data_IF_780343231135
#
_entry.id   IF_780343231135
#
_cell.length_a   1.000
_cell.length_b   1.000
_cell.length_c   1.000
_cell.angle_alpha   90.00
_cell.angle_beta   90.00
_cell.angle_gamma   90.00
#
_symmetry.space_group_name_H-M   'P 1'
#
loop_
_entity.id
_entity.type
_entity.pdbx_description
1 polymer ?
#
# COMPACT_ATOMS: atom_id res chain seq x y z
N UNK A 1 74.07 -44.55 -11.03
CA UNK A 1 73.20 -45.13 -11.12
C UNK A 1 71.57 -43.95 -10.91
N UNK A 2 71.09 -43.11 -11.38
CA UNK A 2 69.76 -43.83 -12.58
C UNK A 2 68.56 -44.74 -11.33
N UNK A 3 67.32 -44.05 -11.71
CA UNK A 3 67.14 -42.98 -12.99
C UNK A 3 65.42 -42.83 -11.64
N UNK A 4 64.78 -41.56 -12.43
CA UNK A 4 63.23 -40.73 -12.22
C UNK A 4 62.46 -42.14 -12.02
N UNK A 5 61.16 -42.33 -11.56
CA UNK A 5 59.75 -42.50 -12.07
C UNK A 5 59.39 -41.68 -11.20
N UNK A 6 58.08 -40.64 -11.49
CA UNK A 6 56.92 -40.01 -11.72
C UNK A 6 55.98 -40.70 -10.94
N UNK A 7 54.83 -40.21 -10.71
CA UNK A 7 53.96 -40.60 -10.02
C UNK A 7 53.00 -39.90 -10.01
N UNK A 8 51.97 -39.60 -10.31
CA UNK A 8 50.47 -39.31 -10.39
C UNK A 8 50.08 -38.11 -9.46
N UNK A 9 49.85 -37.02 -9.99
CA UNK A 9 48.67 -35.84 -9.60
C UNK A 9 47.25 -36.81 -9.70
N UNK A 10 46.60 -36.57 -8.95
CA UNK A 10 45.85 -37.22 -8.91
C UNK A 10 44.95 -35.66 -8.11
N UNK A 11 44.19 -34.79 -9.30
CA UNK A 11 43.17 -33.80 -8.84
C UNK A 11 41.83 -34.41 -8.70
N UNK A 12 41.66 -34.94 -7.53
CA UNK A 12 39.94 -35.37 -7.17
C UNK A 12 39.17 -33.50 -7.21
N UNK A 13 38.51 -33.63 -8.92
CA UNK A 13 37.54 -32.46 -8.21
C UNK A 13 36.86 -32.76 -7.48
N UNK A 14 36.15 -31.70 -6.54
CA UNK A 14 35.47 -31.77 -5.47
C UNK A 14 34.13 -31.83 -6.54
N UNK A 15 33.40 -32.56 -7.49
CA UNK A 15 32.31 -32.19 -7.90
C UNK A 15 30.80 -31.50 -7.29
N UNK A 16 30.75 -30.34 -7.16
CA UNK A 16 29.72 -29.76 -6.53
C UNK A 16 28.70 -30.69 -7.79
N UNK A 17 27.70 -31.14 -6.12
CA UNK A 17 26.57 -31.57 -6.85
C UNK A 17 25.42 -30.83 -6.83
N UNK A 18 25.55 -29.71 -8.09
CA UNK A 18 24.00 -28.89 -8.32
C UNK A 18 22.88 -29.63 -7.89
N UNK A 19 22.15 -29.79 -6.97
CA UNK A 19 20.89 -30.13 -6.84
C UNK A 19 19.97 -29.29 -7.42
N UNK A 20 19.64 -30.22 -9.26
CA UNK A 20 18.62 -29.94 -9.72
C UNK A 20 17.55 -30.46 -8.73
N UNK A 21 16.69 -29.32 -8.00
CA UNK A 21 15.27 -29.22 -8.14
C UNK A 21 14.98 -28.43 -8.60
N UNK A 22 14.47 -29.44 -9.58
CA UNK A 22 13.52 -29.24 -10.81
C UNK A 22 12.32 -29.56 -9.93
N UNK A 23 11.62 -28.56 -8.91
CA UNK A 23 10.46 -28.35 -8.51
C UNK A 23 9.58 -27.82 -9.51
N UNK A 24 8.38 -28.11 -9.89
CA UNK A 24 7.64 -27.25 -10.28
C UNK A 24 6.76 -26.81 -9.23
N UNK A 25 7.29 -25.32 -9.29
CA UNK A 25 7.15 -24.40 -8.27
C UNK A 25 5.81 -23.90 -9.46
N UNK A 26 4.61 -24.41 -9.17
CA UNK A 26 3.11 -23.65 -9.74
C UNK A 26 3.49 -22.24 -8.78
N UNK A 27 3.43 -21.34 -9.22
CA UNK A 27 3.57 -19.97 -8.75
C UNK A 27 2.43 -20.25 -8.40
N UNK A 28 2.80 -19.83 -6.80
CA UNK A 28 1.45 -19.23 -5.87
C UNK A 28 0.85 -18.07 -6.13
N UNK A 29 -0.12 -18.21 -6.57
CA UNK A 29 -1.04 -16.59 -7.02
C UNK A 29 -1.69 -16.69 -5.59
N UNK A 30 -1.37 -15.63 -4.74
CA UNK A 30 -1.86 -15.02 -3.87
C UNK A 30 -2.76 -14.70 -3.41
N UNK A 31 -4.01 -15.52 -3.05
CA UNK A 31 -5.00 -15.35 -3.01
C UNK A 31 -5.76 -13.93 -2.46
N UNK A 32 -6.10 -12.96 -3.52
CA UNK A 32 -6.61 -11.84 -3.33
C UNK A 32 -7.34 -11.34 -2.40
N UNK A 33 -7.67 -11.40 -1.19
CA UNK A 33 -8.53 -10.99 0.08
C UNK A 33 -9.07 -10.10 -0.07
N UNK A 34 -9.11 -9.33 -1.00
CA UNK A 34 -9.63 -7.80 -1.12
C UNK A 34 -10.00 -7.19 -3.16
N UNK A 35 -10.82 -6.72 -2.76
CA UNK A 35 -11.54 -5.93 -4.11
C UNK A 35 -11.45 -4.64 -3.88
N UNK A 36 -11.28 -3.66 -4.61
CA UNK A 36 -11.32 -1.98 -4.29
C UNK A 36 -11.86 -1.52 -5.64
N UNK A 37 -13.12 -0.63 -6.27
CA UNK A 37 -13.75 -0.76 -7.02
C UNK A 37 -13.54 1.24 -6.77
N UNK A 38 -13.10 1.91 -8.38
CA UNK A 38 -13.45 3.27 -8.38
C UNK A 38 -14.09 3.63 -9.07
N UNK A 39 -14.95 5.08 -8.53
CA UNK A 39 -15.85 5.37 -9.54
C UNK A 39 -15.42 6.85 -9.97
N UNK A 40 -16.65 7.75 -10.53
CA UNK A 40 -16.60 9.15 -10.32
C UNK A 40 -16.80 9.93 -8.78
N UNK A 41 -17.26 8.75 -8.09
CA UNK A 41 -18.08 9.17 -6.98
C UNK A 41 -16.58 9.10 -5.32
N UNK A 42 -16.15 8.07 -5.80
CA UNK A 42 -15.29 7.39 -5.06
C UNK A 42 -14.22 6.26 -5.21
N UNK A 43 -13.64 5.90 -3.96
CA UNK A 43 -13.34 4.25 -4.04
C UNK A 43 -13.94 3.80 -3.05
N UNK A 44 -13.94 2.48 -3.33
CA UNK A 44 -14.29 1.43 -1.65
C UNK A 44 -13.94 0.25 -2.11
N UNK A 45 -13.48 -0.32 -1.15
CA UNK A 45 -13.06 -2.11 -1.15
C UNK A 45 -13.61 -2.87 0.68
N UNK A 46 -13.69 -3.76 0.29
CA UNK A 46 -13.04 -4.86 1.87
C UNK A 46 -12.38 -5.51 1.42
N UNK A 47 -11.06 -5.72 2.62
CA UNK A 47 -10.61 -6.80 2.64
C UNK A 47 -11.15 -7.93 3.79
N UNK A 48 -11.27 -9.03 3.43
CA UNK A 48 -12.00 -10.33 4.30
C UNK A 48 -10.37 -11.18 4.42
N UNK A 49 -9.94 -11.56 5.70
CA UNK A 49 -8.78 -12.57 5.44
C UNK A 49 -7.87 -12.57 6.69
N UNK A 50 -7.13 -13.33 6.99
CA UNK A 50 -5.95 -13.29 8.49
C UNK A 50 -5.44 -11.71 8.30
N UNK A 51 -5.34 -11.55 9.71
CA UNK A 51 -4.56 -10.35 9.89
C UNK A 51 -3.24 -10.25 9.89
N UNK A 52 -2.49 -11.41 10.15
CA UNK A 52 -0.82 -11.76 9.66
C UNK A 52 -0.96 -12.74 8.67
N UNK A 53 -0.16 -12.86 7.40
CA UNK A 53 0.65 -13.93 6.93
C UNK A 53 2.04 -14.07 6.79
N UNK A 54 2.65 -14.71 7.49
CA UNK A 54 4.57 -14.90 7.08
C UNK A 54 4.88 -13.65 8.05
N UNK A 55 4.67 -13.53 9.61
CA UNK A 55 4.77 -12.20 9.89
C UNK A 55 4.69 -10.95 9.31
N UNK A 56 4.32 -10.75 8.48
CA UNK A 56 3.75 -9.54 7.50
C UNK A 56 1.95 -9.19 7.63
N UNK A 57 1.85 -8.09 8.38
CA UNK A 57 0.63 -6.90 8.37
C UNK A 57 -0.54 -7.00 7.15
N UNK A 58 -0.82 -7.91 6.75
CA UNK A 58 -1.75 -7.94 5.37
C UNK A 58 -2.59 -7.76 5.37
N UNK A 59 -3.45 -7.62 6.54
CA UNK A 59 -4.86 -6.76 6.77
C UNK A 59 -4.64 -5.09 6.59
N UNK A 60 -3.30 -4.71 7.41
CA UNK A 60 -2.59 -3.22 6.89
C UNK A 60 -2.72 -2.57 5.49
N UNK A 61 -1.79 -3.67 4.88
CA UNK A 61 -1.92 -3.78 3.41
C UNK A 61 -2.90 -3.04 2.51
N UNK A 62 -4.17 -3.27 2.97
CA UNK A 62 -5.68 -2.95 2.32
C UNK A 62 -5.64 -1.40 2.62
N UNK A 63 -5.33 -0.79 3.39
CA UNK A 63 -4.86 1.11 3.56
C UNK A 63 -4.14 1.02 2.45
N UNK A 64 -2.50 0.76 2.25
CA UNK A 64 -2.04 0.84 1.31
C UNK A 64 -2.67 0.99 -0.39
N UNK A 65 -3.33 -0.33 -0.24
CA UNK A 65 -3.68 -0.41 -1.77
C UNK A 65 -4.56 0.61 -2.33
N UNK A 66 -5.77 1.07 -1.17
CA UNK A 66 -6.85 1.88 -1.47
C UNK A 66 -6.36 3.36 -1.36
N UNK A 67 -5.22 3.60 -0.65
CA UNK A 67 -4.72 4.93 -0.93
C UNK A 67 -3.96 4.77 -2.40
N UNK A 68 -3.49 4.38 -2.67
CA UNK A 68 -2.40 3.89 -4.33
C UNK A 68 -4.07 3.91 -5.54
N UNK A 69 -5.11 3.20 -5.55
CA UNK A 69 -5.97 3.43 -6.11
C UNK A 69 -6.76 4.76 -5.94
N UNK A 70 -7.07 5.22 -5.10
CA UNK A 70 -7.49 6.79 -4.94
C UNK A 70 -7.22 7.49 -5.65
N UNK A 71 -5.25 7.63 -5.59
CA UNK A 71 -4.47 8.56 -6.02
C UNK A 71 -4.16 8.28 -8.00
N UNK A 72 -4.53 6.90 -8.21
CA UNK A 72 -5.20 6.65 -9.50
C UNK A 72 -6.07 7.39 -10.09
N UNK A 73 -7.11 7.68 -9.68
CA UNK A 73 -8.50 7.75 -9.96
C UNK A 73 -8.31 9.04 -9.84
N UNK A 74 -8.19 9.92 -8.51
CA UNK A 74 -7.47 10.99 -8.95
C UNK A 74 -7.00 11.85 -9.62
N UNK A 75 -6.33 11.19 -10.31
CA UNK A 75 -5.33 11.59 -11.25
C UNK A 75 -5.91 11.23 -12.41
N UNK A 76 -6.45 10.06 -13.04
CA UNK A 76 -7.60 9.64 -13.98
C UNK A 76 -8.59 10.69 -14.24
N UNK A 77 -9.50 11.33 -13.23
CA UNK A 77 -10.54 12.11 -13.05
C UNK A 77 -9.99 13.68 -13.55
N UNK A 78 -8.67 14.40 -12.97
CA UNK A 78 -7.83 15.32 -13.06
C UNK A 78 -7.89 15.36 -14.71
N UNK A 79 -7.22 14.22 -15.48
CA UNK A 79 -6.94 14.46 -17.09
C UNK A 79 -7.86 14.27 -17.85
N UNK A 80 -9.25 14.18 -16.91
CA UNK A 80 -10.66 14.10 -17.59
C UNK A 80 -11.42 15.58 -17.93
N UNK A 81 -10.58 16.29 -16.95
CA UNK A 81 -11.52 17.69 -16.99
C UNK A 81 -12.23 17.43 -15.63
N UNK A 82 -12.37 16.05 -15.23
CA UNK A 82 -13.29 16.15 -13.60
C UNK A 82 -13.03 16.28 -12.47
N UNK A 83 -12.42 17.61 -12.52
CA UNK A 83 -11.88 18.28 -11.49
C UNK A 83 -12.71 17.47 -9.78
N UNK A 84 -11.80 16.74 -8.93
CA UNK A 84 -12.64 16.19 -7.89
C UNK A 84 -11.16 16.17 -6.11
N UNK A 85 -11.86 16.32 -5.38
CA UNK A 85 -11.27 15.55 -4.18
C UNK A 85 -11.49 14.72 -3.50
N UNK A 86 -10.60 14.38 -2.53
CA UNK A 86 -11.43 13.36 -1.46
C UNK A 86 -12.34 14.03 -0.75
N UNK A 87 -13.54 13.40 0.25
CA UNK A 87 -14.23 14.36 0.66
C UNK A 87 -14.05 13.76 2.99
N UNK A 88 -12.43 14.06 3.18
CA UNK A 88 -11.95 13.70 4.10
C UNK A 88 -12.92 13.18 5.45
N UNK A 89 -13.85 14.18 5.59
CA UNK A 89 -14.90 14.27 6.75
C UNK A 89 -16.00 12.79 6.35
N UNK A 90 -16.08 12.54 5.44
CA UNK A 90 -17.04 11.51 4.92
C UNK A 90 -16.34 10.49 4.63
N UNK A 91 -14.72 10.06 5.21
CA UNK A 91 -14.44 8.27 4.93
C UNK A 91 -15.24 7.98 5.90
N UNK A 92 -15.58 6.38 5.49
CA UNK A 92 -15.73 5.64 6.42
C UNK A 92 -14.58 4.26 6.75
N UNK A 93 -14.29 3.97 7.88
CA UNK A 93 -13.68 3.00 7.68
C UNK A 93 -13.54 2.42 9.00
N UNK A 94 -13.72 0.46 8.78
CA UNK A 94 -14.37 0.12 9.94
C UNK A 94 -13.50 -1.30 9.91
N UNK A 95 -13.17 -1.69 10.66
CA UNK A 95 -12.66 -2.87 11.42
C UNK A 95 -14.03 -3.98 12.05
N UNK A 96 -13.34 -5.60 11.91
CA UNK A 96 -14.13 -6.45 12.68
C UNK A 96 -13.01 -7.16 12.65
N UNK A 97 -13.00 -8.37 13.47
CA UNK A 97 -12.49 -9.82 13.53
C UNK A 97 -10.65 -9.47 14.12
N UNK A 98 -10.65 -8.04 14.63
CA UNK A 98 -9.01 -7.90 15.35
C UNK A 98 -8.58 -8.47 16.67
N UNK A 99 -9.04 -9.77 16.45
CA UNK A 99 -8.43 -10.73 18.24
C UNK A 99 -7.32 -11.57 17.79
N UNK A 100 -6.88 -11.52 16.56
CA UNK A 100 -5.81 -12.13 16.23
C UNK A 100 -5.73 -13.82 15.95
N UNK A 101 -7.59 -14.19 16.48
CA UNK A 101 -7.92 -15.84 16.48
C UNK A 101 -8.90 -16.07 15.39
N UNK A 102 -9.59 -15.14 14.44
CA UNK A 102 -10.09 -15.26 13.28
C UNK A 102 -9.73 -14.12 12.12
N UNK A 103 -10.93 -14.46 10.95
CA UNK A 103 -10.78 -13.42 9.73
C UNK A 103 -10.68 -12.26 10.35
N UNK A 104 -10.31 -11.33 10.00
CA UNK A 104 -10.13 -9.70 9.89
C UNK A 104 -11.29 -9.30 8.74
N UNK A 105 -12.19 -8.25 9.04
CA UNK A 105 -12.82 -7.67 7.95
C UNK A 105 -12.11 -6.33 8.06
N UNK A 106 -11.76 -5.52 6.83
CA UNK A 106 -11.50 -4.27 6.83
C UNK A 106 -12.05 -3.69 5.87
N UNK A 107 -13.63 -2.68 5.90
CA UNK A 107 -14.05 -1.72 5.09
C UNK A 107 -13.22 -0.03 4.93
N UNK A 108 -13.28 0.07 3.76
CA UNK A 108 -13.10 1.88 3.49
C UNK A 108 -14.34 2.03 2.35
N UNK A 109 -14.75 3.05 2.49
CA UNK A 109 -15.43 4.12 1.33
C UNK A 109 -14.99 5.71 1.72
N UNK A 110 -14.11 5.62 0.52
CA UNK A 110 -13.29 7.27 0.27
C UNK A 110 -14.34 7.87 -0.69
N UNK A 111 -15.36 8.89 -0.30
CA UNK A 111 -15.86 9.54 -1.49
C UNK A 111 -15.01 11.02 -1.95
N UNK A 112 -15.56 11.23 -3.26
CA UNK A 112 -14.99 12.13 -3.81
C UNK A 112 -16.39 13.33 -4.02
N UNK A 113 -15.06 14.28 -4.16
CA UNK A 113 -16.71 15.70 -4.03
C UNK A 113 -15.80 16.48 -5.46
N UNK A 114 -16.87 17.06 -6.42
CA UNK A 114 -16.42 17.95 -7.32
C UNK A 114 -16.18 19.13 -7.09
N UNK A 115 -14.79 19.56 -7.77
CA UNK A 115 -14.22 21.17 -7.63
C UNK A 115 -14.31 22.04 -8.52
N UNK A 116 -14.45 23.31 -8.85
CA UNK A 116 -15.00 24.10 -9.80
C UNK A 116 -14.08 24.66 -10.79
N UNK A 117 -12.31 24.18 -10.30
CA UNK A 117 -11.16 23.77 -11.34
C UNK A 117 -10.45 23.02 -11.47
N UNK A 118 -9.53 23.20 -12.04
CA UNK A 118 -8.10 22.40 -11.70
C UNK A 118 -7.38 22.27 -10.38
N UNK A 119 -7.15 23.78 -10.10
CA UNK A 119 -6.47 24.42 -8.82
C UNK A 119 -6.90 24.29 -7.80
N UNK A 120 -7.96 23.98 -7.33
CA UNK A 120 -8.67 23.36 -6.31
C UNK A 120 -9.04 22.28 -6.06
N UNK A 121 -9.12 20.83 -7.29
CA UNK A 121 -8.81 19.67 -7.03
C UNK A 121 -7.38 18.98 -6.44
N UNK A 122 -7.53 18.01 -5.73
CA UNK A 122 -6.49 17.65 -5.69
C UNK A 122 -6.11 16.26 -6.20
N UNK A 123 -4.37 15.85 -6.02
CA UNK A 123 -4.22 14.17 -7.12
C UNK A 123 -3.40 13.50 -6.56
N UNK A 124 -2.72 13.94 -5.81
CA UNK A 124 -2.44 12.91 -4.40
C UNK A 124 -2.83 12.60 -3.40
N UNK A 125 -2.79 11.48 -2.57
CA UNK A 125 -3.61 11.03 -1.63
C UNK A 125 -2.81 9.78 -0.76
N UNK A 126 -2.40 9.85 0.23
CA UNK A 126 -1.73 8.81 1.06
C UNK A 126 -2.10 8.48 2.45
N UNK A 127 -1.94 7.86 3.30
CA UNK A 127 -2.09 7.25 4.37
C UNK A 127 -0.98 7.43 5.55
N UNK A 128 -1.34 7.15 6.87
CA UNK A 128 0.18 6.93 7.28
C UNK A 128 -0.62 6.56 9.05
N UNK A 129 -0.36 5.12 9.30
CA UNK A 129 -1.09 4.48 10.45
C UNK A 129 -0.94 3.26 10.58
N UNK A 130 -1.61 2.53 11.49
CA UNK A 130 -1.71 0.94 11.67
C UNK A 130 -2.14 0.92 12.93
N UNK A 131 -2.43 -0.71 13.29
CA UNK A 131 -2.23 -1.39 14.61
C UNK A 131 -1.69 -0.82 15.60
N UNK A 132 -1.58 -1.57 16.95
CA UNK A 132 -0.93 -1.54 18.37
C UNK A 132 0.04 -0.30 18.48
N UNK A 133 0.03 0.89 17.54
CA UNK A 133 0.62 2.31 18.06
C UNK A 133 -0.21 3.13 17.67
N UNK A 134 0.29 4.33 18.26
CA UNK A 134 -0.47 5.63 18.26
C UNK A 134 0.63 6.52 17.80
N UNK A 135 0.52 7.02 16.58
CA UNK A 135 1.34 7.90 16.05
C UNK A 135 0.69 9.40 16.30
N UNK A 136 2.06 10.24 16.50
CA UNK A 136 1.57 11.78 17.15
C UNK A 136 0.90 12.30 15.71
N UNK A 137 0.46 13.52 15.25
CA UNK A 137 -0.43 14.22 14.29
C UNK A 137 0.92 14.67 13.63
N UNK A 138 1.96 15.38 14.54
CA UNK A 138 2.68 16.40 14.06
C UNK A 138 4.33 15.53 13.67
N UNK A 139 4.52 13.98 13.93
CA UNK A 139 5.13 13.03 13.63
C UNK A 139 4.88 13.15 12.09
N UNK A 140 3.53 12.59 11.70
CA UNK A 140 2.92 12.48 10.83
C UNK A 140 2.48 13.59 9.58
N UNK A 141 2.62 14.58 10.03
CA UNK A 141 2.26 15.99 9.01
C UNK A 141 3.95 16.44 8.78
N UNK A 142 5.16 16.41 9.50
CA UNK A 142 6.34 16.10 9.44
C UNK A 142 6.61 15.77 8.45
N UNK A 143 6.35 14.53 7.97
CA UNK A 143 6.57 14.11 6.99
C UNK A 143 6.51 14.29 5.32
N UNK A 144 5.26 15.35 5.33
CA UNK A 144 3.99 15.16 4.38
C UNK A 144 5.13 17.21 4.78
N UNK A 145 5.83 18.01 5.24
CA UNK A 145 6.08 19.63 5.28
C UNK A 145 6.18 20.06 4.00
N UNK A 146 7.14 18.85 3.08
CA UNK A 146 7.00 19.27 1.40
C UNK A 146 6.47 19.75 0.78
N UNK A 147 5.00 19.27 1.18
CA UNK A 147 3.76 19.47 0.42
C UNK A 147 3.12 20.66 0.25
N UNK A 148 2.71 21.34 0.02
CA UNK A 148 2.24 22.69 -0.28
C UNK A 148 0.84 22.49 0.39
N UNK A 149 -0.18 23.40 -0.15
CA UNK A 149 -1.67 22.84 0.79
C UNK A 149 -1.42 21.42 0.94
N UNK A 150 -2.13 21.20 2.32
CA UNK A 150 -2.31 19.50 2.33
C UNK A 150 -3.11 19.72 3.36
N UNK A 151 -4.22 18.80 3.03
CA UNK A 151 -5.56 18.80 3.83
C UNK A 151 -5.57 16.87 4.02
N UNK A 152 -5.83 17.00 5.30
CA UNK A 152 -6.02 15.57 6.42
C UNK A 152 -6.96 15.20 7.15
N UNK A 153 -7.17 14.08 7.98
CA UNK A 153 -7.92 13.83 8.91
C UNK A 153 -7.05 12.50 9.16
N UNK A 154 -7.48 12.71 10.74
CA UNK A 154 -7.41 11.39 11.30
C UNK A 154 -8.80 10.42 11.71
N UNK A 155 -8.39 9.47 11.58
CA UNK A 155 -9.50 7.97 11.96
C UNK A 155 -9.06 7.31 12.44
N UNK A 156 -9.98 6.78 13.30
CA UNK A 156 -9.69 5.57 14.35
C UNK A 156 -10.97 4.58 14.41
N UNK A 157 -10.59 3.27 14.34
CA UNK A 157 -11.63 2.11 14.87
C UNK A 157 -11.54 1.31 16.55
N UNK A 158 -12.78 0.84 16.70
CA UNK A 158 -12.83 0.52 17.77
C UNK A 158 -11.75 -0.62 18.28
N UNK A 159 -10.81 -1.66 17.19
CA UNK A 159 -10.02 -2.20 17.05
C UNK A 159 -9.13 -1.75 17.02
N UNK A 160 -8.83 -0.31 17.57
CA UNK A 160 -7.26 0.09 17.39
C UNK A 160 -6.59 0.34 16.38
N UNK A 161 -7.32 0.81 15.20
CA UNK A 161 -6.37 0.69 14.19
C UNK A 161 -6.64 2.23 13.76
N UNK A 162 -5.02 3.33 13.87
CA UNK A 162 -5.49 4.63 13.59
C UNK A 162 -4.69 4.84 12.26
N UNK A 163 -5.83 5.48 11.55
CA UNK A 163 -5.01 6.03 10.37
C UNK A 163 -5.15 7.64 9.98
N UNK A 164 -4.10 8.16 9.57
CA UNK A 164 -4.28 9.25 8.83
C UNK A 164 -4.43 9.36 7.61
N UNK A 165 -5.58 10.07 7.13
CA UNK A 165 -5.56 10.20 5.56
C UNK A 165 -5.15 11.30 5.15
N UNK A 166 -4.57 11.75 4.28
CA UNK A 166 -4.29 13.26 3.48
C UNK A 166 -3.85 12.74 1.80
N UNK A 167 -4.06 14.40 1.19
CA UNK A 167 -4.25 14.65 -0.17
C UNK A 167 -3.36 15.96 0.25
N UNK A 168 -3.00 15.85 -1.11
CA UNK A 168 -2.53 17.17 -1.59
C UNK A 168 -2.26 17.72 -3.25
N UNK A 169 -2.12 18.49 -3.81
CA UNK A 169 -1.44 18.98 -5.39
C UNK A 169 -0.41 18.19 -5.53
N UNK A 170 -0.48 17.49 -6.63
CA UNK A 170 0.97 16.76 -7.13
C UNK A 170 1.70 17.35 -8.08
N UNK A 171 3.01 17.72 -7.27
CA UNK A 171 3.68 18.81 -8.16
C UNK A 171 3.75 18.91 -9.31
N UNK A 172 3.70 17.73 -10.36
CA UNK A 172 3.93 17.26 -11.32
C UNK A 172 2.73 17.30 -12.57
N UNK A 173 1.71 17.09 -11.74
CA UNK A 173 -0.12 17.60 -12.29
C UNK A 173 -0.60 19.12 -12.39
N UNK A 174 -0.26 19.59 -11.18
CA UNK A 174 -1.05 20.59 -10.90
C UNK A 174 0.25 21.90 -10.53
N UNK A 175 1.47 21.97 -11.02
CA UNK A 175 2.54 22.50 -11.16
C UNK A 175 2.20 24.28 -11.45
N UNK A 176 1.51 24.01 -12.61
CA UNK A 176 0.57 25.41 -12.73
C UNK A 176 -0.03 25.97 -11.51
N UNK A 177 -0.74 25.67 -10.44
CA UNK A 177 -1.46 25.76 -9.73
C UNK A 177 -0.47 26.85 -9.06
N UNK A 178 -1.34 27.90 -8.42
CA UNK A 178 -0.57 28.42 -7.16
C UNK A 178 0.14 27.73 -5.86
#
# INVERSE_FOLDING_TARGET
MSSRNTLLIVVTSLTYLMCSSSGNSAAYQPVKNHEITCSEEGCQGTYSGPEFTNLSDVAHQFSNHMAREVGIQLKKLYDLGKYSKVNLSKIIMTTDGMNQLDTVTYTLNIPFIRTTDSCTAFTAFDHRGGWGHQLKKEKVLEIFKSKGELDWIELNTPEGLQEFWLQWKHESKQKHCP
#
